data_IF_169952976651
#
_entry.id   IF_169952976651
#
_cell.length_a   1.000
_cell.length_b   1.000
_cell.length_c   1.000
_cell.angle_alpha   90.00
_cell.angle_beta   90.00
_cell.angle_gamma   90.00
#
_symmetry.space_group_name_H-M   'P 1'
#
loop_
_entity.id
_entity.type
_entity.pdbx_description
1 polymer ?
#
# COMPACT_ATOMS: atom_id res chain seq x y z
N UNK A 1 -0.76 2.49 -0.92
CA UNK A 1 -0.13 1.38 -0.49
C UNK A 1 -0.70 2.69 1.10
N UNK A 2 -2.02 2.44 1.34
CA UNK A 2 -2.07 3.19 2.44
C UNK A 2 -1.66 2.62 3.73
N UNK A 3 -1.15 2.65 4.58
CA UNK A 3 -0.46 2.30 6.23
C UNK A 3 -1.29 1.99 7.04
N UNK A 4 -1.89 1.11 7.60
CA UNK A 4 -2.81 0.99 8.63
C UNK A 4 -3.06 1.52 9.29
N UNK A 5 -2.35 2.59 9.88
CA UNK A 5 -3.48 3.84 10.01
C UNK A 5 -4.10 4.59 9.55
N UNK A 6 -3.55 4.82 8.10
CA UNK A 6 -4.31 5.39 7.42
C UNK A 6 -5.69 4.56 7.09
N UNK A 7 -5.57 3.48 7.27
CA UNK A 7 -6.61 2.98 6.72
C UNK A 7 -7.84 2.87 7.77
N UNK A 8 -7.51 2.79 9.23
CA UNK A 8 -7.86 2.70 10.60
C UNK A 8 -8.53 4.29 10.42
N UNK A 9 -7.81 5.26 10.00
CA UNK A 9 -8.57 6.84 9.86
C UNK A 9 -9.52 6.88 8.70
N UNK A 10 -9.72 6.45 7.49
CA UNK A 10 -10.36 5.99 6.15
C UNK A 10 -11.73 5.59 6.70
N UNK A 11 -11.27 4.25 8.03
CA UNK A 11 -12.89 3.49 8.48
C UNK A 11 -13.55 4.28 9.14
N UNK A 12 -12.96 4.83 10.62
CA UNK A 12 -13.62 6.29 11.22
C UNK A 12 -14.40 6.86 10.55
N UNK A 13 -13.49 7.93 9.53
CA UNK A 13 -14.22 8.63 8.54
C UNK A 13 -15.58 8.36 8.13
N UNK A 14 -15.65 6.75 7.40
CA UNK A 14 -16.65 6.33 6.39
C UNK A 14 -17.69 5.82 8.06
N UNK A 15 -17.08 5.59 8.97
CA UNK A 15 -18.19 5.40 10.12
C UNK A 15 -18.99 6.39 10.80
N UNK A 16 -18.44 7.55 10.34
CA UNK A 16 -18.92 8.84 11.27
C UNK A 16 -19.79 9.33 9.93
N UNK A 17 -19.28 9.10 8.91
CA UNK A 17 -20.18 9.74 7.00
C UNK A 17 -21.87 8.78 7.37
N UNK A 18 -22.00 7.69 7.81
CA UNK A 18 -22.93 6.62 7.63
C UNK A 18 -23.77 7.06 8.44
N UNK A 19 -23.47 7.29 10.20
CA UNK A 19 -24.04 7.91 11.50
C UNK A 19 -24.80 9.07 10.84
N UNK A 20 -24.12 10.02 10.25
CA UNK A 20 -24.65 11.55 9.84
C UNK A 20 -25.74 11.06 8.99
N UNK A 21 -25.91 10.38 8.06
CA UNK A 21 -26.78 9.37 6.64
C UNK A 21 -27.81 9.27 7.73
N UNK A 22 -27.74 7.93 8.43
CA UNK A 22 -28.77 7.47 8.86
C UNK A 22 -29.21 8.41 9.68
N UNK A 23 -28.90 9.35 10.42
CA UNK A 23 -29.65 10.01 11.60
C UNK A 23 -30.67 10.97 10.52
N UNK A 24 -29.88 11.89 9.17
CA UNK A 24 -30.83 12.50 8.49
C UNK A 24 -31.80 11.73 7.67
N UNK A 25 -31.50 10.09 7.28
CA UNK A 25 -32.62 9.34 6.64
C UNK A 25 -33.74 9.25 7.54
N UNK A 26 -33.54 8.66 8.55
CA UNK A 26 -34.46 8.41 9.86
C UNK A 26 -35.33 9.51 10.64
N UNK A 27 -34.86 10.92 10.36
CA UNK A 27 -35.44 11.52 11.14
C UNK A 27 -36.37 12.55 9.75
N UNK A 28 -36.19 12.69 8.55
CA UNK A 28 -36.50 12.42 7.27
C UNK A 28 -38.21 11.61 7.12
N UNK A 29 -37.71 10.19 7.31
CA UNK A 29 -38.96 9.52 7.24
C UNK A 29 -39.83 8.81 8.40
N UNK A 30 -39.40 9.69 9.53
CA UNK A 30 -39.82 9.38 10.89
C UNK A 30 -41.41 10.04 11.10
N UNK A 31 -42.62 9.43 11.31
CA UNK A 31 -43.72 9.91 11.77
C UNK A 31 -43.72 11.08 12.77
N UNK A 32 -44.18 12.75 12.25
CA UNK A 32 -44.27 13.60 13.41
C UNK A 32 -44.96 12.99 15.09
N UNK A 33 -44.36 12.96 15.97
CA UNK A 33 -44.90 12.96 17.12
C UNK A 33 -46.37 12.98 17.47
N UNK A 34 -47.05 11.66 17.46
CA UNK A 34 -48.63 12.35 17.92
C UNK A 34 -48.61 12.27 18.88
N UNK A 35 -49.43 13.30 19.81
CA UNK A 35 -49.69 13.68 21.35
C UNK A 35 -50.63 12.74 20.98
N UNK A 36 -50.99 11.71 21.97
CA UNK A 36 -51.99 11.39 22.77
C UNK A 36 -53.76 11.39 23.20
N UNK A 37 -53.57 12.95 23.02
CA UNK A 37 -54.56 13.71 23.83
C UNK A 37 -55.55 14.51 22.42
N UNK A 38 -54.91 14.04 21.12
CA UNK A 38 -55.83 14.59 19.67
C UNK A 38 -55.90 13.46 19.08
N UNK A 39 -56.27 12.44 18.79
CA UNK A 39 -56.48 11.13 18.57
C UNK A 39 -57.56 11.10 17.95
N UNK A 40 -57.49 12.00 16.58
CA UNK A 40 -58.82 11.34 15.57
C UNK A 40 -58.40 10.21 14.90
N UNK A 41 -58.67 9.26 14.79
CA UNK A 41 -58.43 7.83 14.17
C UNK A 41 -58.32 8.01 12.78
N UNK A 42 -56.90 8.57 12.43
CA UNK A 42 -56.31 8.59 10.96
C UNK A 42 -55.40 7.55 11.13
N UNK A 43 -55.88 6.29 9.50
CA UNK A 43 -54.17 5.64 9.75
C UNK A 43 -54.14 4.58 10.67
N UNK A 44 -55.33 3.57 10.68
CA UNK A 44 -54.50 2.31 11.41
C UNK A 44 -53.80 1.09 10.31
N UNK A 45 -54.03 1.53 9.22
CA UNK A 45 -52.91 0.89 7.86
C UNK A 45 -52.20 1.95 7.09
N UNK A 46 -50.57 1.18 7.66
CA UNK A 46 -49.41 1.04 7.32
C UNK A 46 -48.61 0.02 7.02
N UNK A 47 -48.41 -0.89 5.86
CA UNK A 47 -47.31 -1.99 6.15
C UNK A 47 -46.11 -1.34 5.61
N UNK A 48 -45.11 -2.35 6.24
CA UNK A 48 -44.08 -2.01 6.06
C UNK A 48 -43.72 -0.40 6.40
N UNK A 49 -43.64 -0.31 7.46
CA UNK A 49 -42.99 1.60 7.52
C UNK A 49 -41.47 2.04 6.94
N UNK A 50 -41.17 1.95 5.57
CA UNK A 50 -39.56 2.22 5.00
C UNK A 50 -38.98 2.47 5.82
N UNK A 51 -39.05 3.61 7.13
CA UNK A 51 -38.18 3.89 7.87
C UNK A 51 -37.58 2.43 8.48
N UNK A 52 -38.07 1.21 8.75
CA UNK A 52 -37.92 0.41 9.62
C UNK A 52 -36.43 -0.49 8.92
N UNK A 53 -36.75 -0.04 7.22
CA UNK A 53 -36.19 -1.00 6.57
C UNK A 53 -34.39 -0.10 6.21
N UNK A 54 -34.69 1.46 6.10
CA UNK A 54 -33.42 2.16 6.18
C UNK A 54 -32.65 1.68 7.31
N UNK A 55 -33.48 1.88 8.69
CA UNK A 55 -32.79 1.42 10.01
C UNK A 55 -32.08 0.04 10.05
N UNK A 56 -32.25 -0.81 9.45
CA UNK A 56 -31.75 -1.99 9.70
C UNK A 56 -30.81 -2.13 8.68
N UNK A 57 -30.47 -1.24 6.89
CA UNK A 57 -29.65 -1.44 6.21
C UNK A 57 -28.57 -0.25 6.88
N UNK A 58 -29.02 0.72 7.46
CA UNK A 58 -27.87 1.61 8.28
C UNK A 58 -27.21 1.00 9.35
N UNK A 59 -28.10 0.20 10.31
CA UNK A 59 -26.91 -0.86 11.26
C UNK A 59 -26.67 -1.98 10.39
N UNK A 60 -26.65 -2.40 9.80
CA UNK A 60 -25.62 -3.33 8.93
C UNK A 60 -24.82 -2.89 8.48
N UNK A 61 -24.71 -1.61 8.38
CA UNK A 61 -23.20 -0.85 7.30
C UNK A 61 -22.56 -0.25 8.60
N UNK A 62 -23.15 -0.22 9.70
CA UNK A 62 -22.53 0.87 10.95
C UNK A 62 -21.74 -0.62 11.80
N UNK A 63 -22.44 -1.31 11.66
CA UNK A 63 -21.94 -3.16 12.72
C UNK A 63 -20.75 -3.51 11.93
N UNK A 64 -20.66 -3.44 10.41
CA UNK A 64 -19.78 -4.18 9.52
C UNK A 64 -18.78 -3.08 9.58
N UNK A 65 -18.66 -1.69 9.63
CA UNK A 65 -17.59 -1.01 9.44
C UNK A 65 -17.25 -0.71 10.78
N UNK A 66 -17.63 -1.17 12.16
CA UNK A 66 -17.20 -1.07 13.28
C UNK A 66 -16.41 -2.18 13.37
N UNK A 67 -16.83 -3.47 12.73
CA UNK A 67 -15.75 -5.05 12.82
C UNK A 67 -14.56 -4.87 11.98
N UNK A 68 -15.08 -3.85 10.93
CA UNK A 68 -13.56 -3.73 10.07
C UNK A 68 -12.46 -3.11 10.66
N UNK A 69 -13.22 -1.85 11.16
CA UNK A 69 -12.33 -0.92 12.56
C UNK A 69 -11.68 -2.10 13.47
N UNK A 70 -12.71 -3.29 14.29
CA UNK A 70 -11.89 -3.72 15.23
C UNK A 70 -10.54 -4.67 14.86
N UNK A 71 -10.84 -4.86 13.45
CA UNK A 71 -9.89 -5.89 12.86
C UNK A 71 -8.99 -5.18 12.39
N UNK A 72 -8.86 -3.74 12.03
CA UNK A 72 -7.78 -3.57 11.53
C UNK A 72 -7.09 -2.82 13.08
N UNK A 73 -7.81 -2.54 14.24
CA UNK A 73 -7.55 -2.37 15.26
C UNK A 73 -6.54 -3.49 15.63
N UNK A 74 -6.64 -5.13 15.75
CA UNK A 74 -6.37 -6.05 15.67
C UNK A 74 -4.81 -6.47 14.94
N UNK A 75 -4.59 -5.64 13.65
CA UNK A 75 -3.68 -6.06 12.62
C UNK A 75 -2.88 -4.77 13.04
N UNK A 76 -2.97 -3.64 14.55
CA UNK A 76 -1.45 -3.27 14.21
C UNK A 76 -0.62 -3.75 14.53
N UNK A 77 0.80 -3.23 14.53
CA UNK A 77 1.84 -3.92 14.85
C UNK A 77 1.59 -3.79 16.62
N UNK A 78 1.94 -4.28 17.63
CA UNK A 78 1.72 -4.36 18.94
C UNK A 78 2.35 -3.48 19.52
N UNK A 79 1.80 -2.70 20.20
CA UNK A 79 2.97 -1.30 21.03
C UNK A 79 3.83 -1.86 22.24
N UNK A 80 3.87 -3.42 22.32
CA UNK A 80 4.95 -4.19 23.34
C UNK A 80 6.38 -3.92 22.61
N UNK A 81 6.45 -3.53 21.21
CA UNK A 81 7.45 -3.01 20.36
C UNK A 81 8.26 -2.01 20.83
N UNK A 82 8.50 -2.72 22.04
CA UNK A 82 9.04 -1.32 23.25
C UNK A 82 10.30 -0.89 22.20
N UNK A 83 10.59 0.18 21.74
CA UNK A 83 11.89 0.97 21.04
C UNK A 83 12.87 0.90 21.04
N UNK A 84 13.39 0.18 22.06
CA UNK A 84 13.84 -0.76 22.51
C UNK A 84 14.57 -2.18 21.58
N UNK A 85 13.95 -3.08 22.20
CA UNK A 85 13.93 -3.91 21.21
C UNK A 85 13.48 -4.17 19.73
N UNK A 86 12.82 -2.66 19.44
CA UNK A 86 12.53 -2.60 17.80
C UNK A 86 13.97 -1.93 17.40
N UNK A 87 14.59 -1.62 18.43
CA UNK A 87 16.25 -0.90 18.01
C UNK A 87 17.38 -1.67 17.72
N UNK A 88 16.72 -2.77 18.57
CA UNK A 88 18.09 -3.98 18.18
C UNK A 88 17.16 -4.91 17.54
N UNK A 89 16.25 -4.97 17.14
CA UNK A 89 16.03 -6.13 15.87
C UNK A 89 16.88 -5.21 14.44
N UNK A 90 16.20 -3.78 14.58
CA UNK A 90 16.93 -3.18 13.37
C UNK A 90 18.33 -3.07 13.34
N UNK A 91 18.73 -3.04 14.54
CA UNK A 91 20.23 -3.41 14.41
C UNK A 91 20.86 -4.32 14.47
N UNK A 92 20.07 -5.71 14.89
CA UNK A 92 20.54 -7.00 14.59
C UNK A 92 20.10 -7.40 12.79
N UNK A 93 18.91 -6.70 11.92
CA UNK A 93 18.99 -7.15 10.66
C UNK A 93 20.00 -6.13 9.90
N UNK A 94 20.34 -4.75 10.19
CA UNK A 94 21.56 -4.30 9.67
C UNK A 94 22.64 -4.57 9.68
N UNK A 95 23.14 -5.76 10.56
CA UNK A 95 24.51 -6.41 11.03
C UNK A 95 24.54 -7.38 9.61
N UNK A 96 23.56 -8.89 9.37
CA UNK A 96 23.89 -9.12 8.41
C UNK A 96 23.41 -8.24 7.04
N UNK A 97 22.94 -7.22 6.84
CA UNK A 97 23.10 -6.45 5.70
C UNK A 97 24.00 -5.78 5.41
N UNK A 98 24.96 -5.24 6.73
CA UNK A 98 26.27 -4.58 6.10
C UNK A 98 27.08 -5.65 5.91
N UNK A 99 27.35 -6.98 6.36
CA UNK A 99 28.45 -7.64 5.77
C UNK A 99 28.13 -8.34 4.85
N UNK A 100 27.08 -8.79 4.09
CA UNK A 100 26.59 -8.86 2.74
C UNK A 100 26.96 -7.75 2.22
N UNK A 101 27.18 -6.77 2.17
CA UNK A 101 27.86 -5.17 1.63
C UNK A 101 28.94 -5.33 1.31
N UNK A 102 29.72 -5.71 2.40
CA UNK A 102 31.38 -5.07 2.68
C UNK A 102 31.54 -6.46 2.07
N UNK A 103 31.26 -7.98 1.61
CA UNK A 103 31.64 -8.99 0.90
C UNK A 103 31.08 -8.78 -0.29
N UNK A 104 30.28 -8.08 -0.79
CA UNK A 104 30.02 -7.93 -2.41
C UNK A 104 30.75 -6.56 -3.19
N UNK A 105 30.90 -5.47 -2.44
CA UNK A 105 31.67 -4.58 -2.88
C UNK A 105 33.00 -4.81 -3.38
N UNK A 106 34.10 -5.56 -2.54
CA UNK A 106 35.57 -6.20 -3.32
C UNK A 106 35.14 -6.81 -4.48
N UNK A 107 33.91 -7.65 -4.66
CA UNK A 107 33.84 -8.36 -5.40
C UNK A 107 33.37 -7.78 -6.98
N UNK A 108 32.58 -6.53 -7.01
CA UNK A 108 31.83 -5.68 -7.84
C UNK A 108 32.74 -4.83 -8.29
N UNK A 109 34.08 -4.27 -7.83
CA UNK A 109 35.13 -3.64 -7.82
C UNK A 109 36.23 -4.68 -8.70
N UNK A 110 36.66 -6.08 -8.50
CA UNK A 110 37.23 -6.79 -8.81
C UNK A 110 36.32 -7.34 -10.40
N UNK A 111 35.61 -7.22 -10.33
CA UNK A 111 34.69 -7.61 -11.52
C UNK A 111 34.81 -6.15 -12.55
N UNK A 112 34.47 -5.18 -11.83
CA UNK A 112 34.64 -3.88 -12.14
C UNK A 112 36.08 -3.65 -13.15
N UNK A 113 37.10 -4.37 -12.64
CA UNK A 113 38.52 -4.03 -13.22
C UNK A 113 39.01 -4.70 -14.11
N UNK A 114 38.77 -6.62 -13.80
CA UNK A 114 38.31 -7.13 -14.61
C UNK A 114 38.08 -6.98 -16.16
N UNK A 115 36.90 -6.51 -16.05
CA UNK A 115 36.39 -6.14 -17.43
C UNK A 115 36.84 -4.51 -18.27
N UNK A 116 37.21 -3.88 -17.45
CA UNK A 116 38.21 -2.84 -17.63
C UNK A 116 39.48 -3.61 -18.51
N UNK A 117 40.16 -4.19 -17.65
CA UNK A 117 41.28 -4.79 -18.07
C UNK A 117 40.70 -5.85 -19.45
N UNK A 118 39.47 -6.22 -19.80
CA UNK A 118 39.80 -6.89 -20.92
C UNK A 118 38.98 -5.98 -21.98
N UNK A 119 38.34 -5.07 -21.86
CA UNK A 119 38.16 -3.98 -22.91
C UNK A 119 39.31 -3.29 -23.42
N UNK A 120 40.25 -2.66 -22.56
CA UNK A 120 41.46 -1.93 -22.64
C UNK A 120 42.57 -3.21 -23.56
N UNK A 121 42.14 -4.34 -23.31
CA UNK A 121 43.30 -5.22 -24.18
C UNK A 121 42.57 -5.46 -25.19
N UNK A 122 41.40 -5.75 -25.60
CA UNK A 122 40.40 -6.26 -26.96
C UNK A 122 40.77 -5.20 -27.69
N UNK A 123 39.80 -3.72 -27.34
CA UNK A 123 40.09 -2.38 -28.24
C UNK A 123 40.98 -2.42 -29.08
N UNK A 124 42.56 -2.35 -28.67
CA UNK A 124 43.63 -1.89 -29.46
C UNK A 124 43.97 -3.21 -30.61
N UNK A 125 43.64 -4.29 -29.83
CA UNK A 125 43.92 -5.60 -30.35
C UNK A 125 42.91 -5.60 -31.55
N UNK A 126 41.36 -4.93 -31.55
CA UNK A 126 40.62 -4.84 -32.70
C UNK A 126 40.99 -3.75 -33.55
N UNK A 127 41.62 -2.71 -33.17
CA UNK A 127 42.07 -1.72 -33.66
C UNK A 127 43.68 -2.06 -34.78
N UNK A 128 44.64 -2.59 -34.13
CA UNK A 128 45.21 -3.36 -34.76
C UNK A 128 45.23 -4.58 -36.26
N UNK A 129 44.82 -5.05 -35.28
CA UNK A 129 43.63 -6.38 -36.62
C UNK A 129 42.74 -5.55 -37.43
N UNK A 130 42.14 -4.14 -37.46
CA UNK A 130 41.51 -3.56 -38.83
C UNK A 130 42.98 -2.58 -39.47
N UNK A 131 43.79 -2.33 -39.25
CA UNK A 131 44.89 -1.64 -39.68
C UNK A 131 45.21 -2.19 -40.82
N UNK A 132 45.92 -3.85 -40.07
CA UNK A 132 46.29 -4.77 -40.91
C UNK A 132 45.13 -5.35 -42.15
N UNK A 133 43.84 -5.46 -41.81
CA UNK A 133 43.03 -5.44 -43.26
C UNK A 133 43.04 -4.70 -43.81
N UNK A 134 43.35 -3.97 -43.60
CA UNK A 134 42.96 -2.44 -44.43
C UNK A 134 44.55 -2.19 -45.25
N UNK A 135 45.41 -2.58 -44.62
CA UNK A 135 46.72 -2.75 -45.42
C UNK A 135 47.21 -4.00 -46.30
N UNK A 136 46.31 -5.23 -45.99
CA UNK A 136 46.48 -6.48 -47.09
C UNK A 136 45.43 -5.90 -47.72
N UNK A 137 44.17 -5.34 -47.69
CA UNK A 137 43.12 -4.75 -49.34
C UNK A 137 43.77 -3.76 -49.86
N UNK A 138 45.30 -3.23 -49.32
CA UNK A 138 45.62 -1.85 -50.41
C UNK A 138 46.97 -2.66 -51.08
N UNK A 139 46.90 -3.72 -50.66
CA UNK A 139 48.49 -4.47 -51.29
C UNK A 139 48.01 -5.27 -52.33
N UNK A 140 46.64 -5.32 -52.12
CA UNK A 140 46.28 -6.96 -53.28
C UNK A 140 45.97 -6.36 -55.07
N UNK A 141 45.84 -4.83 -54.62
CA UNK A 141 45.54 -4.30 -55.86
C UNK A 141 46.84 -3.45 -56.37
N UNK A 142 48.00 -3.93 -56.24
CA UNK A 142 49.08 -3.82 -57.29
C UNK A 142 49.52 -4.91 -57.23
N UNK A 143 49.09 -5.57 -58.56
CA UNK A 143 49.62 -6.59 -59.57
C UNK A 143 49.24 -6.74 -61.40
#
# INVERSE_FOLDING_TARGET
>A
MADRLTQLQDAVNSLADQFCNAIGVLQQCGPPASFSNIQTAINKDQGVNPTEEYAQLFAALIARTAKDIDVLIDSLPSEESTAALQKLETRAQDTPTFDAEKRLSPQLEQRADRLQLSGTKSLPRLHETFLLAKSVTKGGARS
#
